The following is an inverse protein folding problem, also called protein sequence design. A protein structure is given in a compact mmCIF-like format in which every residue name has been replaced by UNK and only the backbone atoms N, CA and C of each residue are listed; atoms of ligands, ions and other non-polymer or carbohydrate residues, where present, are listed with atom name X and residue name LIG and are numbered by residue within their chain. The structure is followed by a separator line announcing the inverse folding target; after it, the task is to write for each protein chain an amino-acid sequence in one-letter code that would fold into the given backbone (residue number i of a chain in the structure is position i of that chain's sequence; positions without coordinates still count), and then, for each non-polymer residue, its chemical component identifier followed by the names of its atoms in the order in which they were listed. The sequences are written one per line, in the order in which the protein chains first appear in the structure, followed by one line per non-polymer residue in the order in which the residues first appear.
data_IF_868566250398
#
_entry.id   IF_868566250398
#
_cell.length_a   1.000
_cell.length_b   1.000
_cell.length_c   1.000
_cell.angle_alpha   90.00
_cell.angle_beta   90.00
_cell.angle_gamma   90.00
#
_symmetry.space_group_name_H-M   'P 1'
#
loop_
_entity.id
_entity.type
_entity.pdbx_description
1 polymer ?
#
# COMPACT_ATOMS: atom_id res chain seq x y z
N UNK A 1 -11.10 -25.68 -2.81
CA UNK A 1 -11.69 -24.74 -1.59
C UNK A 1 -10.88 -24.14 -1.19
N UNK A 2 -11.47 -22.63 -0.69
CA UNK A 2 -11.06 -21.80 0.06
C UNK A 2 -11.12 -21.51 1.73
N UNK A 3 -9.91 -21.48 2.31
CA UNK A 3 -9.77 -21.36 3.65
C UNK A 3 -10.92 -21.33 4.44
N UNK A 4 -11.64 -20.51 4.24
CA UNK A 4 -13.06 -20.13 4.63
C UNK A 4 -14.55 -20.71 3.92
N UNK A 5 -14.18 -21.64 3.20
CA UNK A 5 -15.98 -22.13 3.02
C UNK A 5 -16.63 -22.53 3.84
N UNK A 6 -17.92 -22.13 3.98
CA UNK A 6 -19.54 -22.14 5.14
C UNK A 6 -18.86 -20.86 6.10
N UNK A 7 -17.39 -20.29 6.36
CA UNK A 7 -17.18 -19.49 7.59
C UNK A 7 -18.44 -17.74 7.36
N UNK A 8 -19.13 -17.42 7.75
CA UNK A 8 -19.37 -16.12 8.07
C UNK A 8 -18.37 -15.35 8.30
N UNK A 9 -17.22 -14.87 7.93
CA UNK A 9 -16.03 -13.88 8.10
C UNK A 9 -16.89 -12.25 8.37
N UNK A 10 -16.83 -12.09 9.15
CA UNK A 10 -17.05 -10.59 9.34
C UNK A 10 -16.17 -9.46 8.87
N UNK A 11 -16.84 -8.05 8.81
CA UNK A 11 -15.51 -6.85 8.40
C UNK A 11 -14.45 -7.32 9.53
N UNK A 12 -13.28 -7.37 8.96
CA UNK A 12 -11.96 -7.39 9.61
C UNK A 12 -12.03 -6.15 10.35
N UNK A 13 -11.81 -5.67 11.63
CA UNK A 13 -11.40 -4.18 11.90
C UNK A 13 -10.17 -3.56 11.61
N UNK A 14 -10.14 -2.24 11.19
CA UNK A 14 -9.06 -1.99 10.22
C UNK A 14 -8.50 -1.81 11.58
N UNK A 15 -6.99 -1.69 11.12
CA UNK A 15 -5.44 -1.43 12.24
C UNK A 15 -5.41 0.06 12.94
N UNK A 16 -5.24 -0.32 14.01
CA UNK A 16 -4.90 0.85 15.22
C UNK A 16 -3.46 1.24 14.71
N UNK A 17 -3.64 3.00 14.95
CA UNK A 17 -2.06 3.50 15.09
C UNK A 17 -1.14 2.59 15.65
N UNK A 18 -1.31 1.87 17.17
CA UNK A 18 -0.42 1.45 17.27
C UNK A 18 0.05 0.25 16.87
N UNK A 19 -0.76 -0.57 15.91
CA UNK A 19 -0.73 -1.90 15.03
C UNK A 19 0.08 -1.60 13.93
N UNK A 20 0.13 -0.63 13.07
CA UNK A 20 0.63 0.04 12.03
C UNK A 20 1.76 0.28 12.85
N UNK A 21 2.21 1.38 13.55
CA UNK A 21 3.66 1.30 14.33
C UNK A 21 4.70 -0.08 14.41
N UNK A 22 4.04 -1.04 14.75
CA UNK A 22 4.47 -1.96 15.22
C UNK A 22 4.82 -2.99 13.75
N UNK A 23 4.24 -3.19 13.13
CA UNK A 23 4.85 -3.57 11.85
C UNK A 23 5.07 -2.48 10.95
N UNK A 24 5.50 -1.25 11.11
CA UNK A 24 6.62 -0.65 10.26
C UNK A 24 7.59 -0.86 11.10
N UNK A 25 7.78 -0.86 12.59
CA UNK A 25 8.82 -1.72 13.24
C UNK A 25 9.65 -3.05 12.93
N UNK A 26 8.86 -3.65 13.06
CA UNK A 26 8.83 -5.10 12.65
C UNK A 26 9.92 -4.83 11.06
N UNK A 27 8.95 -4.43 9.91
CA UNK A 27 9.45 -4.70 8.60
C UNK A 27 10.97 -3.68 8.35
N UNK A 28 11.08 -2.40 8.99
CA UNK A 28 12.17 -2.16 9.48
C UNK A 28 13.21 -2.67 9.55
N UNK A 29 13.31 -3.60 11.33
CA UNK A 29 13.82 -4.30 11.67
C UNK A 29 14.60 -5.39 10.64
N UNK A 30 13.82 -6.06 10.28
CA UNK A 30 13.60 -6.95 9.23
C UNK A 30 14.72 -6.57 7.96
N UNK A 31 14.60 -5.60 7.77
CA UNK A 31 15.12 -4.62 6.62
C UNK A 31 14.56 -5.13 5.15
N UNK A 32 13.43 -5.31 5.31
CA UNK A 32 11.90 -5.54 4.46
C UNK A 32 11.72 -5.04 3.64
N UNK A 33 12.57 -3.90 2.90
CA UNK A 33 12.74 -2.49 2.28
C UNK A 33 11.44 -2.57 1.81
N UNK A 34 11.18 -3.08 0.70
CA UNK A 34 9.93 -3.58 -0.56
C UNK A 34 8.56 -3.66 0.01
N UNK A 35 8.66 -4.64 1.15
CA UNK A 35 7.66 -4.76 2.06
C UNK A 35 7.15 -3.19 2.85
N UNK A 36 7.92 -3.21 3.54
CA UNK A 36 8.03 -1.60 4.03
C UNK A 36 7.34 -0.66 3.47
N UNK A 37 7.63 -0.12 1.82
CA UNK A 37 7.11 0.65 1.26
C UNK A 37 5.86 0.35 0.47
N UNK A 38 5.27 -0.83 0.19
CA UNK A 38 3.98 -1.76 -0.38
C UNK A 38 3.12 -1.33 0.87
N UNK A 39 3.91 -1.63 2.52
CA UNK A 39 2.55 -1.44 3.21
C UNK A 39 2.30 -0.18 3.30
N UNK A 40 3.35 0.96 3.88
CA UNK A 40 2.98 2.44 3.61
C UNK A 40 2.24 2.72 2.62
N UNK A 41 2.51 2.50 0.81
CA UNK A 41 1.50 2.86 -0.17
C UNK A 41 -0.22 2.08 0.34
N UNK A 42 -0.26 1.12 0.95
CA UNK A 42 -1.38 0.12 1.16
C UNK A 42 -2.62 0.99 2.11
N UNK A 43 -1.75 1.72 3.06
CA UNK A 43 -2.40 2.54 4.31
C UNK A 43 -2.52 3.95 3.44
N UNK A 44 -1.92 4.68 2.77
CA UNK A 44 -2.31 6.06 1.91
C UNK A 44 -3.89 5.56 0.58
N UNK A 45 -3.21 4.63 -0.15
CA UNK A 45 -3.72 4.52 -1.52
C UNK A 45 -5.48 3.63 -0.92
N UNK A 46 -5.19 3.08 0.27
CA UNK A 46 -6.01 1.90 0.22
C UNK A 46 -6.78 1.06 -1.35
N UNK A 47 -5.71 1.07 -1.90
CA UNK A 47 -5.67 -0.06 -2.98
C UNK A 47 -6.24 -1.30 -2.95
N UNK A 48 -6.68 -2.44 -4.13
CA UNK A 48 -6.89 -3.47 -3.60
C UNK A 48 -5.37 -3.95 -3.94
N UNK A 49 -4.90 -5.58 -2.86
CA UNK A 49 -3.41 -6.22 -3.17
C UNK A 49 -3.34 -5.94 -4.59
N UNK A 50 -4.29 -6.54 -5.67
CA UNK A 50 -3.69 -6.90 -6.89
C UNK A 50 -3.56 -5.44 -7.68
N UNK A 51 -4.01 -4.15 -7.19
CA UNK A 51 -3.74 -3.20 -7.93
C UNK A 51 -2.44 -2.41 -7.39
N UNK A 52 -1.74 -2.65 -6.04
CA UNK A 52 -1.45 -2.00 -5.26
C UNK A 52 0.45 -2.58 -5.60
N UNK A 53 0.33 -4.14 -5.80
CA UNK A 53 1.51 -4.99 -6.25
C UNK A 53 1.86 -4.55 -7.83
N UNK A 54 0.59 -3.76 -8.54
CA UNK A 54 1.12 -4.00 -10.39
C UNK A 54 1.34 -2.49 -10.43
N UNK A 55 1.63 -1.42 -9.24
CA UNK A 55 2.37 -0.17 -8.82
C UNK A 55 3.74 -0.24 -9.92
N UNK A 56 3.96 0.70 -11.43
CA UNK A 56 5.28 1.03 -11.62
C UNK A 56 5.83 1.98 -11.12
N UNK A 57 7.08 2.20 -11.28
CA UNK A 57 7.47 3.55 -11.11
C UNK A 57 7.13 4.54 -11.51
N UNK A 58 6.92 4.67 -13.08
CA UNK A 58 6.41 5.68 -14.06
C UNK A 58 5.24 6.09 -13.55
N UNK A 59 4.14 5.46 -12.39
CA UNK A 59 2.70 5.93 -12.14
C UNK A 59 3.86 6.46 -10.78
N UNK A 60 5.04 6.68 -9.64
CA UNK A 60 4.83 7.26 -8.86
C UNK A 60 6.16 8.20 -8.79
N UNK A 61 6.92 8.10 -9.59
CA UNK A 61 7.60 9.33 -9.68
C UNK A 61 8.05 9.88 -11.01
N UNK A 62 8.60 11.40 -10.67
CA UNK A 62 8.72 12.07 -11.77
C UNK A 62 9.88 12.88 -11.81
N UNK A 63 10.85 12.34 -12.74
CA UNK A 63 12.22 13.17 -12.64
C UNK A 63 13.16 12.32 -11.80
N UNK A 64 13.67 13.23 -10.82
CA UNK A 64 14.54 12.73 -9.20
C UNK A 64 13.32 12.25 -8.24
N UNK A 65 12.21 13.06 -8.39
CA UNK A 65 10.98 13.10 -7.34
C UNK A 65 10.18 12.71 -7.04
N UNK A 66 9.83 11.92 -5.72
CA UNK A 66 8.53 11.05 -5.67
C UNK A 66 7.44 11.76 -5.73
N UNK A 67 6.03 11.62 -6.38
CA UNK A 67 5.11 12.15 -6.59
C UNK A 67 4.37 12.43 -5.73
N UNK A 68 3.26 13.62 -4.74
CA UNK A 68 2.77 13.75 -3.99
C UNK A 68 1.40 13.00 -4.47
N UNK A 69 1.29 12.94 -5.26
CA UNK A 69 -0.36 11.74 -6.12
C UNK A 69 0.06 11.13 -6.91
N UNK A 70 -0.55 10.06 -7.00
CA UNK A 70 -0.59 8.82 -8.31
C UNK A 70 -1.87 8.68 -8.71
N UNK A 71 -1.68 8.27 -10.00
CA UNK A 71 -3.38 7.92 -10.64
C UNK A 71 -3.17 6.43 -11.53
N UNK A 72 -4.04 4.94 -10.47
CA UNK A 72 -4.05 4.44 -11.32
C UNK A 72 -5.19 3.80 -11.82
N UNK A 73 -5.35 2.78 -12.93
CA UNK A 73 -6.51 2.62 -13.12
C UNK A 73 -7.02 1.46 -12.62
N UNK A 74 -8.26 0.96 -11.94
CA UNK A 74 -8.55 0.16 -10.98
C UNK A 74 -8.52 -1.08 -12.19
N UNK A 75 -8.51 -2.42 -11.37
CA UNK A 75 -8.47 -3.79 -12.27
C UNK A 75 -10.21 -3.80 -12.30
N UNK A 76 -10.62 -3.88 -11.63
CA UNK A 76 -11.81 -4.53 -11.12
C UNK A 76 -12.88 -3.51 -11.97
N UNK A 77 -12.77 -1.97 -11.93
CA UNK A 77 -13.92 -1.55 -12.06
C UNK A 77 -13.07 -0.55 -13.86
N UNK A 78 -12.33 -0.84 -14.28
CA UNK A 78 -11.36 -0.09 -15.28
C UNK A 78 -11.74 1.59 -14.92
N UNK A 79 -11.66 2.14 -13.69
CA UNK A 79 -11.70 3.17 -13.68
C UNK A 79 -10.51 3.72 -13.03
N UNK A 80 -9.96 5.29 -13.43
CA UNK A 80 -8.65 5.59 -12.41
C UNK A 80 -8.92 6.34 -11.47
N UNK A 81 -8.43 6.13 -10.06
CA UNK A 81 -8.42 6.67 -8.97
C UNK A 81 -7.16 7.09 -8.84
N UNK A 82 -6.91 8.39 -8.18
CA UNK A 82 -6.31 9.28 -7.19
C UNK A 82 -6.04 9.38 -6.39
N UNK A 83 -4.90 8.80 -5.71
CA UNK A 83 -5.00 9.07 -4.13
C UNK A 83 -2.89 9.92 -3.88
N UNK A 84 -2.98 10.11 -2.55
CA UNK A 84 -1.73 11.06 -2.00
C UNK A 84 -0.72 9.92 -1.53
N UNK A 85 0.46 10.20 -1.72
CA UNK A 85 1.45 9.05 -1.08
C UNK A 85 1.85 10.71 0.19
N UNK A 86 1.80 10.08 1.37
CA UNK A 86 2.16 10.92 2.13
C UNK A 86 3.39 10.90 2.29
N UNK A 87 4.41 11.89 3.34
CA UNK A 87 5.61 12.09 3.60
C UNK A 87 6.25 10.39 3.48
N UNK A 88 5.94 10.03 5.10
CA UNK A 88 6.60 8.28 5.32
C UNK A 88 6.01 7.23 4.14
N UNK A 89 5.18 7.45 3.12
CA UNK A 89 5.39 6.60 2.22
C UNK A 89 6.35 6.81 0.96
N UNK A 90 6.71 8.57 0.77
CA UNK A 90 7.97 8.89 -0.04
C UNK A 90 9.24 8.45 0.58
N UNK A 91 9.27 8.35 1.77
CA UNK A 91 10.33 8.26 2.97
C UNK A 91 10.79 6.42 2.77
N UNK A 92 10.26 5.88 2.80
CA UNK A 92 9.84 4.45 3.04
C UNK A 92 9.97 3.68 1.43
N UNK A 93 10.09 4.71 -0.03
CA UNK A 93 10.43 4.64 -1.00
C UNK A 93 11.97 4.74 -1.35
N UNK A 94 12.44 5.64 -1.33
CA UNK A 94 13.41 6.18 -0.78
C UNK A 94 15.10 5.38 -0.17
N UNK A 95 13.91 4.10 0.74
CA UNK A 95 15.22 3.67 1.58
C UNK A 95 15.96 2.63 0.81
#
# INVERSE_FOLDING_TARGET
MPWNFGAKIGPKRPFNQKQIWAIRFFLDREERIRDRALFDLAIDSKLRGCDLVELKIGDLVSGPEIRTRATITQRKTGRPVQFEIASDARASLFA
#
